data_IF_061912289349
#
_entry.id   IF_061912289349
#
_cell.length_a   1.000
_cell.length_b   1.000
_cell.length_c   1.000
_cell.angle_alpha   90.00
_cell.angle_beta   90.00
_cell.angle_gamma   90.00
#
_symmetry.space_group_name_H-M   'P 1'
#
loop_
_entity.id
_entity.type
_entity.pdbx_description
1 polymer ?
#
# COMPACT_ATOMS: atom_id res chain seq x y z
N UNK A 1 18.60 -15.56 14.54
CA UNK A 1 17.43 -16.06 13.60
C UNK A 1 17.82 -16.62 12.23
N UNK A 2 17.41 -17.70 11.99
CA UNK A 2 17.36 -18.04 10.27
C UNK A 2 16.75 -17.27 9.42
N UNK A 3 17.28 -16.58 8.38
CA UNK A 3 16.32 -16.14 7.56
C UNK A 3 15.50 -17.23 6.35
N UNK A 4 14.14 -16.57 5.76
CA UNK A 4 13.41 -17.43 4.93
C UNK A 4 14.00 -18.49 4.34
N UNK A 5 15.32 -17.60 3.23
CA UNK A 5 16.23 -19.25 2.40
C UNK A 5 16.94 -20.15 3.29
N UNK A 6 17.63 -19.74 4.20
CA UNK A 6 17.79 -20.80 5.13
C UNK A 6 16.86 -21.98 5.36
N UNK A 7 15.68 -21.52 6.25
CA UNK A 7 14.01 -21.69 6.75
C UNK A 7 13.96 -22.99 5.35
N UNK A 8 13.64 -22.22 4.35
CA UNK A 8 13.11 -22.73 3.01
C UNK A 8 14.31 -24.21 2.84
N UNK A 9 15.77 -24.23 2.40
CA UNK A 9 16.80 -24.91 2.26
C UNK A 9 16.50 -26.29 3.49
N UNK A 10 15.94 -26.20 4.58
CA UNK A 10 15.41 -27.05 5.83
C UNK A 10 14.72 -27.45 5.40
N UNK A 11 13.35 -27.10 4.52
CA UNK A 11 11.97 -27.90 4.26
C UNK A 11 12.50 -28.84 3.30
N UNK A 12 13.45 -28.36 2.36
CA UNK A 12 13.75 -29.51 0.93
C UNK A 12 14.75 -30.20 1.13
N UNK A 13 15.74 -30.18 2.37
CA UNK A 13 16.75 -31.42 2.89
C UNK A 13 16.10 -32.48 3.39
N UNK A 14 16.62 -33.08 2.01
CA UNK A 14 16.32 -35.10 1.89
C UNK A 14 16.22 -35.71 3.89
N UNK A 15 17.76 -34.99 4.53
CA UNK A 15 18.18 -36.00 5.31
C UNK A 15 17.50 -35.88 6.96
N UNK A 16 16.32 -34.62 6.79
CA UNK A 16 15.63 -34.46 7.58
C UNK A 16 14.39 -35.11 7.87
N UNK A 17 13.87 -35.49 9.29
CA UNK A 17 12.75 -36.03 9.67
C UNK A 17 11.37 -35.09 9.01
N UNK A 18 9.98 -35.63 8.87
CA UNK A 18 9.07 -35.03 8.03
C UNK A 18 8.98 -34.03 9.15
N UNK A 19 8.70 -34.18 10.48
CA UNK A 19 8.25 -33.16 11.64
C UNK A 19 9.11 -31.71 11.44
N UNK A 20 10.56 -32.11 11.28
CA UNK A 20 11.12 -30.86 11.48
C UNK A 20 10.93 -29.97 10.21
N UNK A 21 11.01 -30.89 8.69
CA UNK A 21 10.24 -29.79 7.65
C UNK A 21 9.35 -29.30 7.82
N UNK A 22 7.73 -29.37 8.31
CA UNK A 22 7.04 -29.31 8.88
C UNK A 22 7.11 -28.21 9.48
N UNK A 23 8.09 -28.10 10.62
CA UNK A 23 8.65 -26.86 11.55
C UNK A 23 9.49 -25.84 10.99
N UNK A 24 9.86 -26.02 9.94
CA UNK A 24 10.84 -25.22 9.07
C UNK A 24 9.86 -24.47 7.96
N UNK A 25 9.07 -25.48 7.82
CA UNK A 25 7.99 -24.39 6.77
C UNK A 25 6.82 -23.57 7.28
N UNK A 26 6.24 -23.67 9.09
CA UNK A 26 5.66 -22.89 10.05
C UNK A 26 6.55 -21.97 10.04
N UNK A 27 7.74 -22.04 10.61
CA UNK A 27 8.65 -20.82 10.72
C UNK A 27 8.83 -19.79 9.56
N UNK A 28 8.85 -20.35 8.37
CA UNK A 28 8.95 -19.35 7.03
C UNK A 28 7.79 -18.96 7.00
N UNK A 29 6.56 -19.17 7.63
CA UNK A 29 5.40 -18.27 7.66
C UNK A 29 5.64 -17.24 8.98
N UNK A 30 5.96 -17.14 9.74
CA UNK A 30 6.62 -16.06 10.85
C UNK A 30 7.31 -14.76 9.36
N UNK A 31 7.38 -15.02 8.91
CA UNK A 31 8.43 -14.15 7.92
C UNK A 31 7.66 -13.23 7.18
N UNK A 32 6.70 -14.65 6.42
CA UNK A 32 5.41 -14.15 5.32
C UNK A 32 4.69 -14.93 5.19
N UNK A 33 3.66 -13.93 5.70
CA UNK A 33 2.31 -14.67 5.97
C UNK A 33 1.61 -13.92 5.07
N UNK A 34 0.85 -13.52 4.20
CA UNK A 34 0.20 -12.43 3.25
C UNK A 34 -1.73 -12.62 3.92
N UNK A 35 -2.11 -13.67 4.22
CA UNK A 35 -3.39 -13.87 4.60
C UNK A 35 -3.47 -13.73 6.09
N UNK A 36 -1.87 -13.63 7.18
CA UNK A 36 -2.31 -13.85 8.46
C UNK A 36 -1.62 -15.23 8.55
N UNK A 37 -0.68 -15.59 9.51
CA UNK A 37 -0.12 -17.49 9.97
C UNK A 37 -1.09 -18.36 9.68
N UNK A 38 -2.37 -18.54 10.54
CA UNK A 38 -3.34 -19.28 10.33
C UNK A 38 -4.42 -19.69 8.94
N UNK A 39 -4.43 -18.70 8.23
CA UNK A 39 -5.06 -18.77 7.08
C UNK A 39 -4.27 -19.10 5.96
N UNK A 40 -2.97 -18.26 6.11
CA UNK A 40 -1.79 -19.33 5.49
C UNK A 40 -1.45 -20.40 4.93
N UNK A 41 -1.54 -20.75 6.13
CA UNK A 41 -0.94 -22.08 6.93
C UNK A 41 -2.03 -23.30 5.95
N UNK A 42 -3.29 -22.99 6.29
CA UNK A 42 -4.76 -23.35 6.05
C UNK A 42 -4.74 -23.29 4.52
N UNK A 43 -4.68 -22.44 3.69
CA UNK A 43 -4.41 -21.95 2.38
C UNK A 43 -3.82 -22.83 1.47
N UNK A 44 -2.27 -23.28 2.62
CA UNK A 44 -1.17 -24.00 1.89
C UNK A 44 -1.21 -25.78 1.84
N UNK A 45 -2.24 -26.15 3.04
CA UNK A 45 -2.56 -27.45 3.42
C UNK A 45 -3.73 -27.92 1.76
N UNK A 46 -4.46 -27.13 2.16
CA UNK A 46 -5.66 -27.33 0.97
C UNK A 46 -4.79 -27.24 -0.33
N UNK A 47 -4.49 -26.09 -1.38
CA UNK A 47 -3.50 -26.08 -2.50
C UNK A 47 -2.83 -27.76 -2.60
N UNK A 48 -1.51 -28.25 -1.21
CA UNK A 48 -1.00 -28.59 -1.41
C UNK A 48 -1.42 -30.67 -1.23
N UNK A 49 -2.59 -30.19 -0.32
CA UNK A 49 -3.72 -31.85 -0.57
C UNK A 49 -3.21 -32.53 0.64
N UNK A 50 -2.86 -31.97 1.69
CA UNK A 50 -2.40 -32.85 3.08
C UNK A 50 -3.37 -31.61 4.49
N UNK A 51 -3.54 -32.48 5.11
CA UNK A 51 -4.12 -31.51 6.21
C UNK A 51 -3.49 -31.11 7.12
N UNK A 52 -3.82 -29.94 8.09
CA UNK A 52 -3.12 -29.29 8.48
C UNK A 52 -2.96 -29.50 9.81
N UNK A 53 -3.18 -30.78 10.44
CA UNK A 53 -2.91 -31.58 11.49
C UNK A 53 -1.97 -32.59 11.03
N UNK A 54 -2.04 -33.17 10.22
CA UNK A 54 -0.72 -33.91 9.94
C UNK A 54 0.58 -33.67 10.24
N UNK A 55 1.04 -35.04 11.21
CA UNK A 55 2.31 -34.88 12.16
C UNK A 55 3.61 -34.90 11.00
N UNK A 56 3.25 -35.95 10.04
CA UNK A 56 4.46 -36.48 8.81
C UNK A 56 3.96 -36.31 7.41
N UNK A 57 3.47 -35.12 6.99
CA UNK A 57 2.70 -35.04 5.45
C UNK A 57 4.13 -35.65 4.39
N UNK A 58 3.38 -35.66 3.88
CA UNK A 58 4.63 -36.33 2.38
C UNK A 58 5.64 -35.37 2.42
N UNK A 59 6.98 -35.54 2.00
CA UNK A 59 7.87 -34.14 1.96
C UNK A 59 7.83 -33.72 0.68
N UNK A 60 7.05 -34.34 -0.47
CA UNK A 60 6.88 -34.01 -1.28
C UNK A 60 6.23 -32.83 -1.67
N UNK A 61 4.72 -33.01 -0.99
CA UNK A 61 3.61 -31.89 -0.86
C UNK A 61 4.24 -30.80 -0.22
N UNK A 62 5.39 -30.93 1.07
CA UNK A 62 5.81 -29.77 1.85
C UNK A 62 6.47 -29.53 0.93
N UNK A 63 7.17 -29.46 0.10
CA UNK A 63 8.12 -28.68 -1.28
C UNK A 63 7.01 -28.21 -2.28
N UNK A 64 6.07 -28.70 -2.05
CA UNK A 64 4.98 -28.07 -3.29
C UNK A 64 4.55 -26.72 -2.69
N UNK A 65 4.34 -27.15 -1.31
CA UNK A 65 3.70 -25.63 -0.58
C UNK A 65 4.91 -24.84 -0.10
N UNK A 66 6.16 -24.90 0.00
CA UNK A 66 6.81 -24.10 -0.18
C UNK A 66 7.15 -23.25 -1.35
N UNK A 67 7.15 -23.95 -2.82
CA UNK A 67 7.37 -23.47 -3.69
C UNK A 67 6.33 -22.55 -4.16
N UNK A 68 5.40 -22.37 -3.82
CA UNK A 68 3.49 -21.75 -3.94
C UNK A 68 3.77 -20.37 -2.72
N UNK A 69 4.58 -20.72 -1.56
CA UNK A 69 5.16 -19.41 -1.03
C UNK A 69 6.26 -19.11 -1.38
N UNK A 70 7.13 -19.95 -1.89
CA UNK A 70 8.17 -19.08 -2.61
C UNK A 70 7.93 -17.87 -3.82
N UNK A 71 6.96 -18.30 -4.75
CA UNK A 71 6.40 -17.70 -6.12
C UNK A 71 5.50 -16.32 -5.39
N UNK A 72 5.15 -16.48 -4.52
CA UNK A 72 4.35 -15.32 -3.53
C UNK A 72 5.46 -14.41 -3.14
N UNK A 73 6.48 -15.01 -2.50
CA UNK A 73 7.30 -13.89 -1.79
C UNK A 73 8.01 -13.40 -2.65
N UNK A 74 8.52 -14.19 -4.10
CA UNK A 74 9.25 -13.15 -5.35
C UNK A 74 8.55 -12.37 -6.42
N UNK A 75 7.37 -13.12 -6.38
CA UNK A 75 6.02 -11.54 -6.11
C UNK A 75 6.35 -10.19 -6.01
N UNK A 76 6.27 -10.33 -3.90
CA UNK A 76 6.00 -9.40 -3.73
C UNK A 76 7.81 -8.59 -3.79
N UNK A 77 8.51 -9.16 -3.17
CA UNK A 77 9.94 -8.73 -3.23
C UNK A 77 10.12 -7.92 -4.19
N UNK A 78 9.40 -8.47 -5.65
CA UNK A 78 9.95 -7.55 -6.89
C UNK A 78 8.96 -6.54 -7.07
N UNK A 79 7.62 -6.27 -6.37
CA UNK A 79 7.19 -5.04 -6.50
C UNK A 79 7.74 -4.34 -5.10
N UNK A 80 8.35 -4.73 -4.30
CA UNK A 80 9.28 -3.55 -3.46
C UNK A 80 10.36 -2.97 -3.75
N UNK A 81 10.96 -3.62 -4.89
CA UNK A 81 12.06 -3.38 -5.43
C UNK A 81 11.69 -2.67 -6.55
N UNK A 82 10.83 -2.62 -7.15
CA UNK A 82 9.82 -1.15 -7.97
C UNK A 82 9.40 0.07 -7.53
N UNK A 83 8.64 -0.47 -6.14
CA UNK A 83 8.57 0.74 -4.78
C UNK A 83 9.60 1.55 -4.95
N UNK A 84 10.84 0.62 -4.14
CA UNK A 84 12.16 1.31 -4.23
C UNK A 84 12.67 2.30 -4.83
N UNK A 85 12.35 1.84 -6.08
CA UNK A 85 13.40 2.37 -7.87
C UNK A 85 12.59 3.53 -7.59
N UNK A 86 11.09 3.58 -7.61
CA UNK A 86 10.84 4.76 -7.60
C UNK A 86 10.19 5.83 -6.97
N UNK A 87 10.56 5.19 -5.66
CA UNK A 87 11.23 6.44 -4.81
C UNK A 87 12.36 7.08 -4.64
N UNK A 88 13.18 6.10 -5.17
CA UNK A 88 14.55 6.51 -5.44
C UNK A 88 14.77 7.88 -6.50
N UNK A 89 14.11 7.53 -7.27
CA UNK A 89 14.25 9.06 -8.24
C UNK A 89 12.95 9.92 -8.38
N UNK A 90 11.95 9.31 -7.84
CA UNK A 90 11.41 11.09 -7.13
C UNK A 90 11.80 11.89 -5.99
N UNK A 91 12.55 10.95 -5.19
CA UNK A 91 13.53 11.93 -4.18
C UNK A 91 14.37 12.98 -4.82
N UNK A 92 15.27 12.13 -6.44
CA UNK A 92 16.05 12.67 -6.90
C UNK A 92 14.84 14.07 -7.73
N UNK A 93 14.36 13.80 -8.00
CA UNK A 93 13.65 14.81 -8.82
C UNK A 93 12.94 16.02 -7.74
N UNK A 94 12.88 16.10 -6.51
CA UNK A 94 12.49 16.56 -5.41
C UNK A 94 11.18 16.72 -5.27
N UNK A 95 10.43 15.71 -5.71
CA UNK A 95 9.33 15.09 -5.07
C UNK A 95 9.41 14.30 -3.70
N UNK A 96 9.05 15.39 -2.62
CA UNK A 96 8.85 14.64 -1.14
C UNK A 96 7.44 14.07 -0.98
N UNK A 97 6.51 14.53 -1.10
CA UNK A 97 5.27 14.18 -1.04
C UNK A 97 4.84 12.24 -1.20
N UNK A 98 4.61 11.49 -0.22
CA UNK A 98 4.13 10.09 -0.54
C UNK A 98 2.89 9.77 -1.28
N UNK A 99 3.22 9.20 -2.39
CA UNK A 99 1.75 8.62 -3.12
C UNK A 99 0.74 8.04 -2.61
N UNK A 100 -0.36 7.85 -2.62
CA UNK A 100 -1.34 6.50 -2.48
C UNK A 100 -1.25 5.57 -1.95
N UNK A 101 -0.33 5.52 -2.92
CA UNK A 101 0.46 3.82 -3.16
C UNK A 101 1.53 3.43 -1.86
N UNK A 102 2.02 4.61 -1.88
CA UNK A 102 3.29 4.91 -0.69
C UNK A 102 2.90 4.80 0.82
N UNK A 103 1.74 5.33 0.65
CA UNK A 103 1.18 5.61 1.94
C UNK A 103 0.61 3.75 2.56
N UNK A 104 -0.22 3.21 1.29
CA UNK A 104 -0.99 2.01 1.36
C UNK A 104 0.32 1.09 1.96
N UNK A 105 1.74 0.98 0.81
CA UNK A 105 2.89 -0.14 0.75
C UNK A 105 3.15 0.21 2.74
N UNK A 106 3.18 1.84 3.12
CA UNK A 106 3.80 1.71 4.65
C UNK A 106 2.88 0.97 5.31
N UNK A 107 1.43 1.16 5.06
CA UNK A 107 0.24 0.71 6.10
C UNK A 107 0.47 -0.84 6.15
N UNK A 108 0.61 -1.50 4.84
CA UNK A 108 0.54 -3.19 4.49
C UNK A 108 2.23 -3.44 5.18
N UNK A 109 3.40 -3.22 5.01
CA UNK A 109 4.17 -3.54 5.64
C UNK A 109 4.60 -3.34 7.24
N UNK A 110 5.53 -4.27 7.49
CA UNK A 110 5.71 -4.41 8.70
C UNK A 110 4.95 -5.07 9.46
N UNK A 111 4.83 -6.07 9.53
CA UNK A 111 4.42 -7.09 10.42
C UNK A 111 2.80 -7.35 10.37
N UNK A 112 2.32 -6.89 9.60
CA UNK A 112 0.51 -6.67 9.47
C UNK A 112 0.05 -7.92 8.30
N UNK A 113 -0.75 -8.91 8.53
CA UNK A 113 -1.06 -9.23 7.22
C UNK A 113 -1.85 -8.89 6.48
N UNK A 114 -0.98 -8.67 4.56
CA UNK A 114 -2.26 -8.03 3.48
C UNK A 114 -3.43 -8.02 3.21
N UNK A 115 -3.82 -9.16 3.25
CA UNK A 115 -5.20 -8.93 3.40
C UNK A 115 -5.61 -10.20 4.62
N UNK A 116 -6.89 -9.28 4.96
CA UNK A 116 -7.62 -10.18 6.26
C UNK A 116 -8.50 -11.22 6.36
N UNK A 117 -8.18 -12.73 6.23
CA UNK A 117 -8.95 -13.28 5.64
C UNK A 117 -9.35 -14.64 6.86
N UNK A 118 -10.50 -15.07 6.45
CA UNK A 118 -10.68 -16.22 7.42
C UNK A 118 -10.15 -17.20 7.22
N UNK A 119 -9.54 -17.94 8.38
CA UNK A 119 -8.77 -19.29 8.09
C UNK A 119 -9.62 -19.94 7.91
N UNK A 120 -11.07 -20.09 7.92
CA UNK A 120 -12.00 -21.26 7.11
C UNK A 120 -12.46 -21.72 5.90
N UNK A 121 -11.93 -21.04 4.92
CA UNK A 121 -12.32 -19.97 4.08
C UNK A 121 -11.36 -19.52 3.40
N UNK A 122 -10.10 -19.71 3.01
CA UNK A 122 -8.82 -19.50 2.03
C UNK A 122 -9.21 -19.67 1.19
N UNK A 123 -8.74 -18.08 0.01
CA UNK A 123 -9.15 -17.72 -0.97
C UNK A 123 -8.58 -19.48 -2.05
N UNK A 124 -9.39 -19.71 -2.99
CA UNK A 124 -8.77 -20.96 -3.92
C UNK A 124 -7.94 -20.48 -4.79
N UNK A 125 -7.62 -19.58 -5.59
CA UNK A 125 -6.42 -18.99 -6.68
C UNK A 125 -5.02 -19.16 -5.76
N UNK A 126 -4.11 -19.49 -6.43
CA UNK A 126 -2.81 -19.83 -6.23
C UNK A 126 -2.48 -18.57 -5.25
N UNK A 127 -1.01 -18.26 -4.41
CA UNK A 127 -0.99 -17.15 -3.42
C UNK A 127 -0.22 -15.73 -4.38
N UNK A 128 0.55 -16.29 -5.05
CA UNK A 128 1.00 -15.75 -6.19
C UNK A 128 0.17 -14.62 -7.01
N UNK A 129 -1.29 -15.57 -7.31
CA UNK A 129 -1.75 -14.74 -8.39
C UNK A 129 -2.79 -13.52 -7.69
N UNK A 130 -3.14 -13.95 -6.22
CA UNK A 130 -4.02 -13.45 -5.42
C UNK A 130 -3.10 -11.87 -5.31
N UNK A 131 -1.49 -12.08 -4.69
CA UNK A 131 -0.65 -11.04 -4.86
C UNK A 131 -1.12 -10.28 -5.71
N UNK A 132 -0.25 -10.75 -7.04
CA UNK A 132 -0.45 -10.10 -8.32
C UNK A 132 -1.38 -8.76 -8.72
N UNK A 133 -3.18 -9.92 -8.77
CA UNK A 133 -3.84 -9.26 -8.42
C UNK A 133 -4.18 -8.26 -7.67
N UNK A 134 -3.66 -7.82 -6.38
CA UNK A 134 -3.91 -6.70 -5.20
C UNK A 134 -3.02 -6.14 -5.79
N UNK A 135 -1.71 -6.42 -6.06
CA UNK A 135 -0.71 -4.96 -6.46
C UNK A 135 -1.13 -4.51 -7.64
N UNK A 136 -1.76 -4.87 -8.41
CA UNK A 136 -2.85 -4.43 -9.92
C UNK A 136 -3.41 -3.53 -9.07
N UNK A 137 -4.57 -4.51 -8.64
CA UNK A 137 -5.44 -3.56 -8.20
C UNK A 137 -5.48 -1.68 -7.48
N UNK A 138 -4.33 -2.14 -6.28
CA UNK A 138 -3.77 -1.05 -5.77
C UNK A 138 -2.74 0.19 -6.29
N UNK A 139 -2.45 -0.38 -7.75
CA UNK A 139 -1.63 0.33 -8.63
C UNK A 139 -2.32 1.59 -9.70
N UNK A 140 -3.51 0.88 -10.13
CA UNK A 140 -4.89 1.52 -10.59
C UNK A 140 -5.11 3.17 -9.51
N UNK A 141 -5.39 2.28 -8.43
CA UNK A 141 -6.05 3.29 -7.65
C UNK A 141 -4.47 4.23 -7.14
N UNK A 142 -3.82 4.09 -7.07
CA UNK A 142 -2.69 5.05 -7.38
C UNK A 142 -2.18 6.13 -8.68
N UNK A 143 -2.71 5.79 -9.42
CA UNK A 143 -2.49 6.45 -10.28
C UNK A 143 -3.70 7.48 -10.40
N UNK A 144 -3.52 8.57 -10.08
CA UNK A 144 -5.22 9.40 -10.34
C UNK A 144 -5.04 9.47 -12.00
N UNK A 145 -6.58 9.86 -11.70
CA UNK A 145 -7.16 9.61 -13.27
C UNK A 145 -6.46 10.58 -14.06
N UNK A 146 -5.66 10.18 -15.26
CA UNK A 146 -5.13 11.25 -16.28
C UNK A 146 -6.54 12.06 -16.43
N UNK A 147 -6.01 13.26 -16.44
CA UNK A 147 -7.02 14.41 -17.10
C UNK A 147 -6.60 14.28 -18.10
N UNK A 148 -7.26 13.95 -18.53
CA UNK A 148 -7.08 13.75 -20.62
C UNK A 148 -7.73 15.24 -20.59
N UNK A 149 -6.49 16.09 -21.05
CA UNK A 149 -7.04 17.78 -21.41
C UNK A 149 -8.23 17.70 -22.36
N UNK A 150 -9.31 18.11 -21.43
CA UNK A 150 -10.42 18.56 -22.35
C UNK A 150 -9.36 19.88 -22.53
N UNK A 151 -8.59 20.40 -24.13
CA UNK A 151 -8.68 21.31 -24.55
C UNK A 151 -10.09 22.25 -24.94
N UNK A 152 -10.24 22.94 -23.92
CA UNK A 152 -11.31 23.83 -23.84
C UNK A 152 -10.44 24.98 -24.93
N UNK A 153 -10.94 24.60 -26.30
CA UNK A 153 -10.09 26.04 -26.90
C UNK A 153 -10.39 27.35 -26.54
N UNK A 154 -9.87 28.52 -25.81
CA UNK A 154 -9.85 29.79 -25.48
C UNK A 154 -9.42 30.21 -26.87
N UNK A 155 -10.42 29.97 -27.29
CA UNK A 155 -10.27 30.53 -29.32
C UNK A 155 -11.09 31.67 -29.49
N UNK A 156 -11.49 32.92 -29.27
CA UNK A 156 -12.40 33.64 -30.12
C UNK A 156 -12.51 35.13 -28.89
N UNK A 157 -11.37 35.78 -29.32
CA UNK A 157 -11.17 37.27 -28.26
C UNK A 157 -11.46 38.21 -29.75
N UNK A 158 -12.38 38.62 -29.57
CA UNK A 158 -13.20 39.10 -30.30
C UNK A 158 -13.24 40.65 -30.13
N UNK A 159 -11.94 41.60 -30.53
CA UNK A 159 -11.75 42.70 -30.08
C UNK A 159 -13.38 43.82 -30.88
N UNK A 160 -13.92 44.13 -30.09
CA UNK A 160 -14.90 45.09 -30.24
C UNK A 160 -14.44 46.43 -29.63
N UNK A 161 -12.99 46.93 -30.27
CA UNK A 161 -12.93 48.71 -30.67
C UNK A 161 -14.02 49.00 -30.80
N UNK A 162 -14.43 50.01 -30.57
CA UNK A 162 -14.76 51.52 -30.53
C UNK A 162 -15.05 52.52 -29.63
N UNK A 163 -14.25 53.76 -30.25
CA UNK A 163 -13.74 54.67 -29.05
C UNK A 163 -15.18 55.68 -28.31
N UNK A 164 -14.35 57.06 -27.76
CA UNK A 164 -15.23 57.11 -26.68
C UNK A 164 -15.97 58.29 -26.81
N UNK A 165 -17.14 59.13 -26.18
CA UNK A 165 -17.59 60.22 -25.89
C UNK A 165 -18.50 60.52 -24.63
N UNK A 166 -17.98 61.66 -23.12
CA UNK A 166 -18.97 62.40 -22.87
C UNK A 166 -18.66 62.13 -21.43
N UNK A 167 -17.91 63.15 -20.71
CA UNK A 167 -17.34 64.31 -19.97
C UNK A 167 -18.85 64.61 -19.04
N UNK A 168 -18.40 64.64 -17.63
CA UNK A 168 -18.38 65.54 -16.56
C UNK A 168 -19.28 64.59 -15.48
N UNK A 169 -18.33 64.95 -14.00
CA UNK A 169 -18.43 65.94 -13.22
C UNK A 169 -19.97 65.59 -11.99
N UNK A 170 -19.87 65.28 -10.98
CA UNK A 170 -18.78 65.49 -9.59
C UNK A 170 -19.40 64.85 -8.11
N UNK A 171 -18.59 65.11 -7.25
CA UNK A 171 -18.71 65.77 -6.01
C UNK A 171 -18.87 64.36 -4.85
N UNK A 172 -17.43 64.55 -4.78
CA UNK A 172 -17.50 63.36 -2.91
C UNK A 172 -17.55 64.83 -2.15
N UNK A 173 -18.29 64.45 -0.96
CA UNK A 173 -17.27 64.47 0.25
C UNK A 173 -16.78 63.28 1.42
N UNK A 174 -16.00 63.74 1.66
CA UNK A 174 -15.33 62.99 3.18
C UNK A 174 -16.25 62.77 4.04
N UNK A 175 -15.88 62.10 5.35
CA UNK A 175 -15.70 62.02 6.62
C UNK A 175 -15.39 60.74 7.18
N UNK A 176 -14.30 60.58 7.56
CA UNK A 176 -13.25 60.92 8.93
C UNK A 176 -14.09 60.22 10.26
N UNK A 177 -13.34 59.13 10.85
CA UNK A 177 -13.28 58.90 12.10
C UNK A 177 -12.79 57.68 12.45
N UNK A 178 -11.74 57.87 12.89
CA UNK A 178 -11.08 57.93 14.10
C UNK A 178 -11.68 57.22 15.58
N UNK A 179 -11.54 55.79 15.64
CA UNK A 179 -10.03 55.43 16.61
C UNK A 179 -11.07 55.18 18.25
N UNK A 180 -9.85 54.49 19.22
CA UNK A 180 -9.62 53.60 19.65
C UNK A 180 -9.38 52.54 20.61
N UNK A 181 -8.94 51.84 20.44
CA UNK A 181 -8.38 50.65 21.45
C UNK A 181 -8.81 50.58 23.04
N UNK A 182 -8.42 49.29 23.19
CA UNK A 182 -8.44 49.04 24.93
C UNK A 182 -9.69 47.76 24.99
N UNK A 183 -9.23 47.01 26.43
CA UNK A 183 -8.07 46.09 26.70
C UNK A 183 -8.55 45.21 27.80
N UNK A 184 -7.27 44.35 28.40
CA UNK A 184 -7.79 43.55 29.56
C UNK A 184 -8.22 41.98 29.49
N UNK A 185 -7.66 41.18 29.35
CA UNK A 185 -6.82 40.55 31.01
C UNK A 185 -7.73 39.39 31.49
N UNK A 186 -7.34 37.64 31.12
CA UNK A 186 -7.17 36.86 32.48
C UNK A 186 -8.29 36.43 33.21
N UNK A 187 -8.48 35.11 33.62
CA UNK A 187 -7.49 34.08 33.59
C UNK A 187 -8.24 33.05 33.66
N UNK A 188 -7.65 31.65 34.17
CA UNK A 188 -8.20 30.08 34.22
C UNK A 188 -8.81 30.16 35.57
N UNK A 189 -9.45 28.93 35.79
CA UNK A 189 -9.27 27.91 36.62
C UNK A 189 -9.76 26.51 36.21
N UNK A 190 -8.85 25.45 36.08
CA UNK A 190 -8.08 24.57 37.51
C UNK A 190 -9.15 23.85 37.48
N UNK A 191 -9.47 22.18 36.99
CA UNK A 191 -10.12 21.06 37.06
C UNK A 191 -8.98 20.22 37.14
N UNK A 192 -8.52 19.60 38.64
CA UNK A 192 -9.43 18.68 39.19
C UNK A 192 -9.09 17.28 39.16
#
# INVERSE_FOLDING_TARGET
MAGFRALARQVRDPDRDPSQRRQALRKCLERFAPYGHRATWQHLCRNAGFHPDDREPDPALLVAALEELEEARAVWLAYESEVAARRKREKREGIRQPTALDEWHRRTWGGRSLLHCDPAQPPTPRLADVLRRMISVMDVRATPPQRRGLRLDTGTRTEVRTEPAGRREARTPRRQGTGPRLGFSTPLPSQG
#
